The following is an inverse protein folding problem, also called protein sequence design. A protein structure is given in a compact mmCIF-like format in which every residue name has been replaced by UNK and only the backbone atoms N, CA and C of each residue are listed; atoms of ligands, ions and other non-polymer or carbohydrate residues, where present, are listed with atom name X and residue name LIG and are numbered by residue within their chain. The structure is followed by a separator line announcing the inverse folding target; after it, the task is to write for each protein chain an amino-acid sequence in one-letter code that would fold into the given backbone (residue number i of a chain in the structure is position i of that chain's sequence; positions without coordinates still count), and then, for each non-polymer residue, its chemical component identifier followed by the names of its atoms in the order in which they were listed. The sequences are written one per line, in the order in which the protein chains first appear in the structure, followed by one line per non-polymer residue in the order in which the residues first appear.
data_IF_620270259622
#
_entry.id   IF_620270259622
#
_cell.length_a   1.000
_cell.length_b   1.000
_cell.length_c   1.000
_cell.angle_alpha   90.00
_cell.angle_beta   90.00
_cell.angle_gamma   90.00
#
_symmetry.space_group_name_H-M   'P 1'
#
loop_
_entity.id
_entity.type
_entity.pdbx_description
1 polymer ?
#
# COMPACT_ATOMS: atom_id res chain seq x y z
N UNK A 1 -2.01 31.15 54.70
CA UNK A 1 -1.99 29.85 53.68
C UNK A 1 -2.98 30.48 52.43
N UNK A 2 -2.61 31.08 51.39
CA UNK A 2 -3.69 31.18 50.42
C UNK A 2 -4.35 30.26 49.58
N UNK A 3 -5.64 30.19 49.91
CA UNK A 3 -6.50 28.84 49.07
C UNK A 3 -6.34 29.57 47.43
N UNK A 4 -5.71 28.70 46.66
CA UNK A 4 -5.34 28.29 45.12
C UNK A 4 -7.08 28.14 45.12
N UNK A 5 -7.68 29.50 44.12
CA UNK A 5 -9.03 29.34 43.43
C UNK A 5 -8.89 28.61 41.96
N UNK A 6 -9.97 27.22 41.88
CA UNK A 6 -10.47 26.60 41.51
C UNK A 6 -10.56 26.93 40.29
N UNK A 7 -9.80 26.85 39.13
CA UNK A 7 -10.30 27.77 37.25
C UNK A 7 -11.39 26.64 37.68
N UNK A 8 -13.03 27.35 37.10
CA UNK A 8 -13.92 26.76 36.42
C UNK A 8 -13.86 26.59 35.45
N UNK A 9 -13.39 26.00 34.67
CA UNK A 9 -13.20 25.35 33.08
C UNK A 9 -14.55 25.32 32.67
N UNK A 10 -14.73 26.11 31.67
CA UNK A 10 -16.54 26.28 31.06
C UNK A 10 -16.67 24.91 30.62
N UNK A 11 -18.13 24.31 30.69
CA UNK A 11 -18.89 23.40 30.49
C UNK A 11 -18.58 23.21 28.43
N UNK A 12 -18.52 24.31 27.37
CA UNK A 12 -18.77 24.03 26.09
C UNK A 12 -17.22 23.68 25.81
N UNK A 13 -15.91 24.19 26.77
CA UNK A 13 -14.57 24.09 26.92
C UNK A 13 -14.12 22.56 27.40
N UNK A 14 -15.06 22.19 28.57
CA UNK A 14 -15.07 20.76 28.76
C UNK A 14 -15.36 19.56 27.54
N UNK A 15 -16.25 19.85 26.81
CA UNK A 15 -16.50 19.15 25.64
C UNK A 15 -16.05 19.14 24.78
N UNK A 16 -15.78 20.35 24.33
CA UNK A 16 -14.37 20.41 22.96
C UNK A 16 -13.11 19.80 23.29
N UNK A 17 -13.21 19.93 24.63
CA UNK A 17 -11.57 19.16 25.33
C UNK A 17 -12.08 17.59 25.11
N UNK A 18 -12.84 16.91 25.42
CA UNK A 18 -13.50 15.58 25.76
C UNK A 18 -13.88 14.72 24.14
N UNK A 19 -14.21 16.24 22.90
CA UNK A 19 -14.23 15.16 21.61
C UNK A 19 -13.21 15.22 21.18
N UNK A 20 -11.74 16.43 21.31
CA UNK A 20 -10.68 16.51 20.69
C UNK A 20 -9.66 14.92 21.24
N UNK A 21 -9.23 14.58 22.43
CA UNK A 21 -9.05 13.74 23.27
C UNK A 21 -9.42 12.50 22.24
N UNK A 22 -10.94 11.92 22.89
CA UNK A 22 -11.72 10.97 21.45
C UNK A 22 -11.08 10.43 20.36
N UNK A 23 -10.60 11.95 19.52
CA UNK A 23 -10.53 11.84 18.17
C UNK A 23 -9.22 11.84 18.09
N UNK A 24 -8.08 12.11 19.00
CA UNK A 24 -7.06 11.62 19.32
C UNK A 24 -6.77 10.58 19.56
N UNK A 25 -7.31 9.64 20.30
CA UNK A 25 -7.24 8.26 21.08
C UNK A 25 -8.32 7.26 20.05
N UNK A 26 -8.78 7.38 18.98
CA UNK A 26 -9.19 7.22 17.82
C UNK A 26 -8.20 7.11 16.60
N UNK A 27 -7.71 8.11 16.23
CA UNK A 27 -6.94 8.00 14.94
C UNK A 27 -5.89 7.65 15.25
N UNK A 28 -4.96 7.92 16.74
CA UNK A 28 -3.82 7.24 17.15
C UNK A 28 -4.05 6.05 17.69
N UNK A 29 -4.77 5.47 17.74
CA UNK A 29 -5.35 3.89 18.29
C UNK A 29 -5.78 3.07 16.63
N UNK A 30 -6.31 3.60 15.90
CA UNK A 30 -6.37 3.24 14.55
C UNK A 30 -4.63 2.87 13.95
N UNK A 31 -3.60 4.06 13.83
CA UNK A 31 -2.59 4.36 13.21
C UNK A 31 -1.96 3.40 14.14
N UNK A 32 -1.95 3.27 15.11
CA UNK A 32 -1.38 1.90 16.13
C UNK A 32 -1.62 0.30 15.37
N UNK A 33 -2.66 0.41 15.45
CA UNK A 33 -3.37 -1.08 14.87
C UNK A 33 -3.00 -1.66 13.79
N UNK A 34 -2.68 -0.49 12.24
CA UNK A 34 -2.16 -0.73 11.48
C UNK A 34 -0.14 -1.02 11.69
N UNK A 35 0.02 -0.25 12.29
CA UNK A 35 1.91 -0.65 13.32
C UNK A 35 1.93 -2.16 13.39
N UNK A 36 0.66 -2.13 14.17
CA UNK A 36 0.86 -4.00 15.24
C UNK A 36 0.72 -4.92 14.22
N UNK A 37 -0.06 -4.12 13.28
CA UNK A 37 -0.59 -5.33 12.21
C UNK A 37 0.24 -5.68 10.95
N UNK A 38 1.38 -5.01 11.01
CA UNK A 38 2.15 -4.68 10.26
C UNK A 38 1.65 -4.39 8.71
N UNK A 39 0.16 -3.06 9.06
CA UNK A 39 -0.16 -3.09 7.60
C UNK A 39 -0.49 -3.96 6.60
N UNK A 40 -0.46 -5.45 6.68
CA UNK A 40 -0.39 -6.31 5.69
C UNK A 40 -1.70 -6.54 4.88
N UNK A 41 -2.25 -6.60 3.72
CA UNK A 41 -3.11 -6.34 2.85
C UNK A 41 -2.95 -7.30 1.33
N UNK A 42 -4.14 -7.89 1.25
CA UNK A 42 -3.97 -8.67 -0.36
C UNK A 42 -4.58 -7.34 -1.03
N UNK A 43 -4.18 -7.18 -1.85
CA UNK A 43 -4.77 -6.00 -3.17
C UNK A 43 -5.50 -7.24 -4.26
N UNK A 44 -4.45 -8.03 -4.90
CA UNK A 44 -4.96 -8.61 -5.89
C UNK A 44 -4.47 -10.05 -5.37
N UNK A 45 -5.67 -11.18 -5.14
CA UNK A 45 -5.40 -12.38 -4.23
C UNK A 45 -4.51 -13.40 -5.54
N UNK A 46 -3.61 -14.03 -4.11
CA UNK A 46 -2.50 -14.87 -5.62
C UNK A 46 -1.83 -13.82 -6.45
N UNK A 47 -1.66 -12.69 -6.29
CA UNK A 47 -0.76 -12.41 -7.15
C UNK A 47 -0.24 -10.75 -6.62
N UNK A 48 -0.63 -9.81 -5.74
CA UNK A 48 0.23 -8.98 -5.61
C UNK A 48 -0.87 -8.66 -3.95
N UNK A 49 0.49 -8.41 -2.76
CA UNK A 49 0.79 -8.36 -1.78
C UNK A 49 0.75 -6.74 -1.25
N UNK A 50 0.66 -5.91 -0.14
CA UNK A 50 1.21 -4.86 0.46
C UNK A 50 1.66 -4.79 1.87
N UNK A 51 2.71 -4.24 2.58
CA UNK A 51 2.55 -4.11 3.94
C UNK A 51 3.34 -3.26 4.24
N UNK A 52 3.49 -2.73 5.57
CA UNK A 52 4.74 -1.79 6.34
C UNK A 52 6.21 -2.72 6.06
N UNK A 53 7.13 -1.90 6.39
CA UNK A 53 8.34 -2.99 7.34
C UNK A 53 8.46 -4.28 7.65
N UNK A 54 8.13 -5.24 7.22
CA UNK A 54 8.49 -6.57 7.13
C UNK A 54 9.73 -6.73 8.75
N UNK A 55 9.83 -7.34 9.70
CA UNK A 55 10.44 -7.84 10.71
C UNK A 55 10.55 -9.16 9.96
N UNK A 56 11.93 -9.58 9.84
CA UNK A 56 12.18 -11.13 9.72
C UNK A 56 11.38 -12.24 9.90
N UNK A 57 11.00 -12.30 11.21
CA UNK A 57 9.40 -13.66 11.33
C UNK A 57 8.52 -13.26 10.58
N UNK A 58 8.44 -11.51 10.42
CA UNK A 58 6.85 -11.31 9.57
C UNK A 58 7.00 -11.65 7.96
N UNK A 59 8.14 -11.09 7.74
CA UNK A 59 8.35 -11.83 6.14
C UNK A 59 8.45 -13.14 5.79
N UNK A 60 9.44 -13.58 6.52
CA UNK A 60 9.00 -15.22 6.93
C UNK A 60 7.69 -15.50 6.45
N UNK A 61 7.02 -15.28 7.38
CA UNK A 61 5.79 -16.35 7.56
C UNK A 61 4.73 -15.48 6.08
N UNK A 62 4.76 -14.61 5.73
CA UNK A 62 4.47 -13.96 4.61
C UNK A 62 4.45 -14.64 3.47
N UNK A 63 6.08 -15.06 3.35
CA UNK A 63 6.73 -15.39 2.18
C UNK A 63 5.57 -17.18 2.09
N UNK A 64 5.41 -17.38 3.35
CA UNK A 64 4.96 -19.09 3.78
C UNK A 64 3.96 -19.30 3.62
N UNK A 65 3.59 -17.94 3.85
CA UNK A 65 1.53 -18.55 4.11
C UNK A 65 0.87 -17.83 2.86
N UNK A 66 1.31 -16.87 1.89
CA UNK A 66 0.87 -16.26 0.59
C UNK A 66 1.69 -16.87 -0.22
N UNK A 67 2.26 -17.69 -0.45
CA UNK A 67 3.63 -18.95 -1.35
C UNK A 67 3.92 -17.22 -1.92
N UNK A 68 4.77 -15.91 -1.60
CA UNK A 68 5.29 -14.67 -1.94
C UNK A 68 6.54 -15.20 -2.62
N UNK A 69 6.69 -14.82 -4.05
CA UNK A 69 7.91 -15.60 -5.06
C UNK A 69 8.45 -13.65 -5.63
N UNK A 70 8.36 -13.11 -4.89
CA UNK A 70 9.12 -11.51 -4.81
C UNK A 70 8.20 -10.71 -4.24
N UNK A 71 9.48 -10.21 -3.45
CA UNK A 71 9.56 -8.85 -2.27
C UNK A 71 10.40 -7.24 -2.87
N UNK A 72 9.40 -6.40 -2.86
CA UNK A 72 9.67 -4.98 -3.53
C UNK A 72 10.00 -4.33 -2.68
N UNK A 73 10.91 -3.99 -2.30
CA UNK A 73 11.35 -2.30 -1.45
C UNK A 73 11.03 -1.58 -1.94
N UNK A 74 10.23 -0.52 -1.28
CA UNK A 74 10.15 0.60 -1.71
C UNK A 74 11.03 1.61 -1.01
N UNK A 75 11.81 1.26 -0.45
CA UNK A 75 12.64 2.24 0.89
C UNK A 75 13.91 1.98 0.43
N UNK A 76 14.25 1.49 -0.66
CA UNK A 76 15.75 1.39 -1.39
C UNK A 76 16.55 0.45 -0.02
N UNK A 77 18.29 0.54 -0.56
CA UNK A 77 18.60 -0.22 0.62
C UNK A 77 19.32 0.56 1.90
N UNK A 78 18.87 1.62 1.99
CA UNK A 78 19.09 2.29 2.93
C UNK A 78 20.79 2.49 3.36
N UNK A 79 21.70 2.39 2.28
CA UNK A 79 23.38 2.01 3.05
C UNK A 79 23.59 1.00 3.56
N UNK A 80 22.35 -0.21 3.37
CA UNK A 80 23.12 -1.41 4.14
C UNK A 80 22.54 -1.83 5.37
N UNK A 81 21.55 -0.58 5.95
CA UNK A 81 21.24 -0.74 7.51
C UNK A 81 20.87 -2.38 7.53
N UNK A 82 20.75 -1.93 9.03
CA UNK A 82 20.66 -3.78 9.79
C UNK A 82 19.14 -4.13 9.18
N UNK A 83 18.48 -3.46 9.17
CA UNK A 83 16.45 -4.20 9.07
C UNK A 83 17.32 -4.74 7.34
N UNK A 84 17.69 -3.68 6.39
CA UNK A 84 17.87 -4.16 5.23
C UNK A 84 18.33 -5.47 4.99
N UNK A 85 19.30 -5.78 5.59
CA UNK A 85 20.34 -7.11 5.52
C UNK A 85 19.57 -8.16 6.07
N UNK A 86 19.27 -8.20 7.17
CA UNK A 86 17.71 -8.91 7.76
C UNK A 86 17.02 -9.40 6.27
N UNK A 87 16.40 -8.24 6.10
CA UNK A 87 15.55 -8.36 4.87
C UNK A 87 15.98 -9.41 3.72
N UNK A 88 16.95 -8.95 3.35
CA UNK A 88 17.76 -9.73 2.26
C UNK A 88 18.02 -11.12 2.22
N UNK A 89 18.86 -11.46 3.56
CA UNK A 89 19.05 -12.60 3.94
C UNK A 89 17.86 -13.36 4.40
N UNK A 90 16.59 -12.78 4.47
CA UNK A 90 15.02 -14.13 4.79
C UNK A 90 14.95 -14.09 3.54
N UNK A 91 15.01 -13.23 2.44
CA UNK A 91 14.73 -13.78 0.75
C UNK A 91 15.69 -14.49 0.14
N UNK A 92 16.64 -14.84 0.49
CA UNK A 92 17.79 -15.44 -0.06
C UNK A 92 17.63 -16.75 0.74
N UNK A 93 17.53 -16.95 1.98
CA UNK A 93 17.28 -18.15 2.36
C UNK A 93 16.00 -18.89 2.08
N UNK A 94 15.12 -17.79 1.51
CA UNK A 94 14.03 -18.50 1.12
C UNK A 94 13.33 -18.80 -0.39
N UNK A 95 14.42 -18.45 -0.94
CA UNK A 95 14.78 -18.33 -2.32
C UNK A 95 13.85 -17.52 -3.17
N UNK A 96 13.22 -16.41 -2.47
CA UNK A 96 12.41 -15.12 -3.01
C UNK A 96 13.34 -14.05 -3.85
N UNK A 97 12.82 -13.71 -5.13
CA UNK A 97 13.44 -12.18 -5.57
C UNK A 97 13.55 -11.53 -4.92
N UNK A 98 14.58 -10.33 -4.37
CA UNK A 98 14.19 -9.05 -3.32
C UNK A 98 14.58 -8.49 -4.74
N UNK A 99 13.79 -7.01 -4.38
CA UNK A 99 13.97 -5.58 -5.36
C UNK A 99 13.61 -4.78 -4.89
N UNK A 100 14.84 -4.18 -4.69
CA UNK A 100 15.04 -2.60 -4.46
C UNK A 100 14.71 -1.42 -5.65
N UNK A 101 13.62 -1.24 -5.20
CA UNK A 101 13.26 -0.01 -5.73
C UNK A 101 12.76 1.35 -4.75
N UNK A 102 14.11 1.95 -4.57
CA UNK A 102 14.34 3.33 -4.14
C UNK A 102 13.19 4.38 -4.61
N UNK A 103 12.15 5.18 -3.53
CA UNK A 103 11.43 6.34 -3.99
C UNK A 103 11.34 7.18 -2.43
N UNK A 104 10.92 7.95 -2.71
CA UNK A 104 10.33 8.86 -1.18
C UNK A 104 9.22 9.25 -1.36
N UNK A 105 8.41 9.28 -0.01
CA UNK A 105 6.94 9.22 0.14
C UNK A 105 6.88 11.18 0.21
N UNK A 106 8.07 11.46 0.13
CA UNK A 106 7.78 13.15 0.32
C UNK A 106 8.49 13.92 -0.98
N UNK A 107 8.56 13.39 -2.57
CA UNK A 107 8.75 13.75 -3.86
C UNK A 107 7.79 12.66 -5.06
N UNK A 108 7.38 13.77 -5.63
CA UNK A 108 6.63 13.80 -6.88
C UNK A 108 7.56 12.21 -7.62
N UNK A 109 6.71 11.42 -8.10
CA UNK A 109 7.57 10.35 -9.07
C UNK A 109 7.36 10.63 -10.10
N UNK A 110 8.77 10.43 -11.06
CA UNK A 110 8.71 10.96 -12.38
C UNK A 110 7.76 9.61 -13.12
N UNK A 111 7.23 10.23 -14.69
CA UNK A 111 6.29 9.21 -15.47
C UNK A 111 7.95 7.97 -15.71
N UNK A 112 8.73 8.37 -16.08
CA UNK A 112 10.04 7.66 -16.29
C UNK A 112 10.12 5.93 -15.27
N UNK A 113 10.27 6.97 -13.93
CA UNK A 113 10.34 6.16 -12.85
C UNK A 113 9.48 5.06 -12.59
N UNK A 114 7.99 5.80 -12.63
CA UNK A 114 6.75 4.92 -12.33
C UNK A 114 6.58 3.96 -13.70
N UNK A 115 7.19 3.99 -14.74
CA UNK A 115 7.29 2.47 -15.94
C UNK A 115 8.20 1.98 -15.45
N UNK A 116 9.32 2.19 -14.71
CA UNK A 116 10.25 1.56 -14.68
C UNK A 116 9.53 0.59 -13.69
N UNK A 117 8.72 0.99 -12.16
CA UNK A 117 8.35 0.36 -11.55
C UNK A 117 7.14 -0.72 -11.60
N UNK A 118 6.42 -0.33 -12.87
CA UNK A 118 5.14 -1.12 -13.57
C UNK A 118 6.24 -2.34 -13.93
N UNK A 119 6.94 -2.08 -14.86
CA UNK A 119 7.69 -3.05 -15.53
C UNK A 119 8.12 -3.92 -14.54
N UNK A 120 8.67 -3.43 -13.29
CA UNK A 120 9.27 -4.61 -12.56
C UNK A 120 8.20 -5.57 -11.72
N UNK A 121 6.96 -5.04 -11.81
CA UNK A 121 5.84 -5.24 -10.94
C UNK A 121 5.12 -6.70 -12.23
N UNK A 122 4.99 -5.89 -13.07
CA UNK A 122 4.39 -6.70 -14.38
C UNK A 122 5.29 -8.15 -14.79
N UNK A 123 6.69 -8.05 -14.65
CA UNK A 123 7.83 -9.15 -15.24
C UNK A 123 8.52 -9.83 -13.76
N UNK A 124 8.19 -9.82 -12.68
CA UNK A 124 8.32 -10.15 -11.56
C UNK A 124 7.35 -11.32 -11.18
N UNK A 125 7.93 -12.80 -10.90
CA UNK A 125 7.38 -13.97 -10.24
C UNK A 125 6.34 -13.56 -9.57
N UNK A 126 4.98 -13.62 -9.45
CA UNK A 126 4.10 -13.73 -8.90
C UNK A 126 3.91 -14.88 -7.94
N UNK A 127 3.20 -14.65 -6.85
CA UNK A 127 2.91 -13.07 -5.98
C UNK A 127 4.02 -12.52 -5.45
N UNK A 128 3.95 -11.57 -5.79
CA UNK A 128 4.45 -10.51 -5.09
C UNK A 128 4.49 -9.62 -3.65
N UNK A 129 4.94 -9.34 -2.82
CA UNK A 129 4.63 -8.64 -1.62
C UNK A 129 5.83 -6.86 -2.07
N UNK A 130 4.79 -6.06 -2.18
CA UNK A 130 5.08 -4.44 -1.56
C UNK A 130 5.44 -3.75 -0.85
N UNK A 131 6.42 -3.28 0.13
CA UNK A 131 6.62 -2.25 1.04
C UNK A 131 7.41 -1.17 1.08
N UNK A 132 7.27 -0.67 2.26
CA UNK A 132 7.80 0.84 2.44
C UNK A 132 8.26 0.72 4.15
N UNK A 133 8.14 1.87 4.86
CA UNK A 133 7.68 1.83 6.41
C UNK A 133 6.65 1.83 6.44
N UNK A 134 6.09 2.37 6.66
CA UNK A 134 4.17 2.37 6.79
C UNK A 134 3.02 1.78 6.26
N UNK A 135 3.92 1.12 5.08
CA UNK A 135 2.72 0.44 4.20
C UNK A 135 1.97 1.65 3.71
N UNK A 136 1.67 3.20 3.80
CA UNK A 136 0.64 3.69 3.82
C UNK A 136 0.66 4.21 2.08
N UNK A 137 1.97 5.43 2.25
CA UNK A 137 2.61 6.23 1.16
C UNK A 137 2.61 5.89 -0.19
N UNK A 138 3.62 5.19 0.17
CA UNK A 138 4.80 4.45 -0.89
C UNK A 138 4.34 3.61 -1.89
N UNK A 139 3.75 2.63 -0.63
CA UNK A 139 3.14 1.52 -0.43
C UNK A 139 1.77 1.60 -1.48
N UNK A 140 1.14 2.54 -0.90
CA UNK A 140 -0.49 2.73 -1.74
C UNK A 140 -0.13 3.44 -2.73
N UNK A 141 0.41 3.77 -3.46
CA UNK A 141 0.99 4.40 -4.70
C UNK A 141 1.18 3.26 -5.98
N UNK A 142 2.16 2.46 -5.62
CA UNK A 142 2.38 1.36 -6.38
C UNK A 142 1.20 0.35 -5.84
N UNK A 143 0.37 0.33 -5.39
CA UNK A 143 -0.30 -0.77 -5.38
C UNK A 143 -1.68 0.03 -6.18
N UNK A 144 -2.12 1.32 -6.10
CA UNK A 144 -2.95 1.66 -6.75
C UNK A 144 -2.05 1.80 -8.56
N UNK A 145 -1.06 1.83 -9.07
CA UNK A 145 -0.77 1.50 -10.03
C UNK A 145 -0.51 0.31 -10.56
N UNK A 146 -0.05 -0.82 -9.42
CA UNK A 146 -0.31 -2.44 -9.87
C UNK A 146 -2.13 -2.65 -10.04
N UNK A 147 -2.92 -2.15 -9.59
CA UNK A 147 -4.68 -2.25 -9.51
C UNK A 147 -4.81 -2.09 -11.03
N UNK A 148 -4.62 -0.81 -11.21
CA UNK A 148 -5.20 -0.15 -12.29
C UNK A 148 -4.25 -0.54 -13.94
N UNK A 149 -2.85 -0.74 -13.79
CA UNK A 149 -2.19 -0.64 -14.91
C UNK A 149 -2.08 -2.19 -15.34
N UNK A 150 -2.04 -3.03 -14.67
CA UNK A 150 -1.90 -4.77 -14.38
C UNK A 150 -2.96 -5.39 -14.25
N UNK A 151 -3.46 -5.13 -13.02
CA UNK A 151 -4.93 -5.98 -12.87
C UNK A 151 -5.93 -5.30 -13.64
N UNK A 152 -6.32 -4.29 -13.95
CA UNK A 152 -7.23 -3.54 -14.84
C UNK A 152 -8.74 -3.41 -14.03
N UNK A 153 -8.60 -3.01 -12.60
CA UNK A 153 -8.83 -2.78 -11.68
C UNK A 153 -9.94 -1.16 -12.24
N UNK A 154 -11.09 -0.80 -12.27
CA UNK A 154 -11.63 0.25 -11.85
C UNK A 154 -10.81 0.90 -11.13
N UNK A 155 -10.89 2.49 -11.85
CA UNK A 155 -10.32 3.69 -11.12
C UNK A 155 -10.65 3.56 -9.73
N UNK A 156 -11.95 3.94 -9.42
CA UNK A 156 -12.65 4.30 -8.32
C UNK A 156 -11.38 2.96 -7.17
N UNK A 157 -11.77 2.02 -7.70
CA UNK A 157 -11.54 1.01 -6.80
C UNK A 157 -9.62 1.08 -6.48
N UNK A 158 -9.11 1.05 -7.88
CA UNK A 158 -7.75 1.07 -7.36
C UNK A 158 -7.29 2.16 -6.52
N UNK A 159 -7.83 3.72 -6.25
CA UNK A 159 -7.16 4.87 -5.69
C UNK A 159 -7.46 4.23 -4.58
N UNK A 160 -8.29 3.63 -3.88
CA UNK A 160 -8.75 3.20 -2.85
C UNK A 160 -7.56 2.80 -2.05
N UNK A 161 -6.39 2.10 -2.89
CA UNK A 161 -5.10 1.77 -2.78
C UNK A 161 -4.21 2.85 -1.93
N UNK A 162 -4.94 4.15 -2.30
CA UNK A 162 -3.79 5.10 -1.50
C UNK A 162 -4.75 6.19 -1.02
N UNK A 163 -5.36 5.55 0.17
CA UNK A 163 -6.40 6.26 1.35
C UNK A 163 -5.93 6.23 2.71
N UNK A 164 -6.61 6.29 3.48
CA UNK A 164 -6.66 6.14 5.40
C UNK A 164 -7.32 5.26 5.82
N UNK A 165 -7.42 3.91 4.76
CA UNK A 165 -7.73 2.76 5.13
C UNK A 165 -6.59 2.27 5.53
N UNK A 166 -5.39 3.04 4.75
CA UNK A 166 -3.99 2.37 4.91
C UNK A 166 -3.35 2.66 5.87
N UNK A 167 -3.52 4.11 6.31
CA UNK A 167 -3.25 5.06 7.32
C UNK A 167 -2.33 5.95 6.44
N UNK A 168 -2.73 6.37 4.91
CA UNK A 168 -2.16 7.26 4.12
C UNK A 168 -2.84 8.88 3.91
N UNK A 169 -2.17 9.82 4.39
CA UNK A 169 -2.85 10.46 4.88
C UNK A 169 -2.39 12.28 3.80
N UNK A 170 -3.05 12.07 2.85
CA UNK A 170 -2.57 12.73 1.73
C UNK A 170 -3.11 14.75 1.72
N UNK A 171 -3.12 15.50 3.26
CA UNK A 171 -3.56 16.23 2.81
C UNK A 171 -2.49 17.97 2.34
N UNK A 172 -3.32 18.28 1.51
CA UNK A 172 -2.41 19.57 0.83
C UNK A 172 -1.61 20.72 1.92
N UNK A 173 -0.43 20.64 1.62
CA UNK A 173 0.40 21.65 2.53
C UNK A 173 0.90 21.32 3.74
N UNK A 174 -0.27 20.02 4.34
CA UNK A 174 -0.29 19.65 5.55
C UNK A 174 0.75 18.48 6.21
N UNK A 175 0.83 17.79 4.56
CA UNK A 175 1.57 16.23 4.45
C UNK A 175 2.31 16.63 3.34
N UNK A 176 3.54 15.92 3.90
CA UNK A 176 4.62 15.67 2.91
C UNK A 176 4.28 14.24 1.41
N UNK A 177 3.40 13.53 2.64
CA UNK A 177 3.12 12.17 1.77
C UNK A 177 1.75 12.80 0.13
N UNK A 178 1.35 14.15 0.39
CA UNK A 178 0.71 14.49 -0.62
C UNK A 178 1.62 14.52 -1.99
N UNK A 179 2.36 14.39 -2.15
CA UNK A 179 3.30 13.93 -3.14
C UNK A 179 3.01 12.92 -4.02
N UNK A 180 2.98 11.88 -3.08
CA UNK A 180 2.19 10.68 -3.78
C UNK A 180 0.80 10.97 -4.44
N UNK A 181 -0.14 11.42 -3.95
CA UNK A 181 -1.31 11.96 -4.69
C UNK A 181 -1.29 13.01 -5.92
N UNK A 182 -0.05 14.13 -5.75
CA UNK A 182 0.07 14.35 -6.91
C UNK A 182 0.82 13.59 -8.11
N UNK A 183 1.62 12.82 -7.45
CA UNK A 183 2.06 11.51 -8.15
C UNK A 183 1.11 11.02 -9.34
N UNK A 184 0.42 10.62 -8.41
CA UNK A 184 -1.16 9.44 -9.04
C UNK A 184 -1.98 10.07 -10.09
N UNK A 185 -1.94 11.66 -9.56
CA UNK A 185 -2.92 12.43 -10.87
C UNK A 185 -1.92 13.43 -12.00
N UNK A 186 -0.88 12.95 -11.74
CA UNK A 186 0.27 13.42 -13.13
C UNK A 186 0.46 11.49 -14.06
N UNK A 187 0.26 11.04 -13.17
CA UNK A 187 0.20 9.47 -13.94
C UNK A 187 -1.08 9.12 -14.40
N UNK A 188 -2.40 9.69 -14.38
CA UNK A 188 -3.51 9.77 -14.91
C UNK A 188 -3.05 9.77 -16.47
N UNK A 189 -2.91 11.03 -16.34
CA UNK A 189 -2.86 11.69 -17.65
C UNK A 189 -1.91 10.67 -18.18
N UNK A 190 -0.56 10.51 -17.85
CA UNK A 190 0.33 9.72 -19.00
C UNK A 190 0.30 8.36 -19.26
N UNK A 191 -0.98 7.76 -18.13
CA UNK A 191 -1.31 6.52 -18.94
C UNK A 191 -3.15 6.80 -19.07
N UNK A 192 -3.71 7.66 -19.39
CA UNK A 192 -5.01 7.95 -20.62
C UNK A 192 -5.90 7.56 -19.51
N UNK A 193 -5.89 7.42 -17.83
CA UNK A 193 -7.08 7.20 -17.37
C UNK A 193 -7.96 7.76 -17.47
N UNK A 194 -8.46 8.78 -17.36
CA UNK A 194 -9.56 10.21 -18.02
C UNK A 194 -10.37 10.00 -19.06
N UNK A 195 -10.00 9.56 -19.63
CA UNK A 195 -10.61 9.47 -21.34
C UNK A 195 -11.29 8.39 -22.02
N UNK A 196 -11.58 7.29 -21.01
CA UNK A 196 -12.05 6.05 -21.23
C UNK A 196 -13.16 5.84 -20.51
N UNK A 197 -14.15 6.64 -19.97
CA UNK A 197 -15.42 6.60 -19.71
C UNK A 197 -16.61 5.94 -21.09
N UNK A 198 -16.79 4.49 -21.20
CA UNK A 198 -17.34 3.91 -22.24
C UNK A 198 -16.97 2.96 -23.72
N UNK A 199 -16.21 2.17 -22.94
CA UNK A 199 -17.34 1.14 -23.44
C UNK A 199 -15.90 -0.65 -23.78
N UNK A 200 -15.73 -1.29 -22.36
CA UNK A 200 -15.60 -2.43 -22.19
C UNK A 200 -16.46 -3.31 -21.84
N UNK A 201 -17.26 -4.11 -22.76
CA UNK A 201 -18.29 -5.07 -21.12
C UNK A 201 -17.13 -5.90 -20.69
N UNK A 202 -17.28 -6.38 -19.74
CA UNK A 202 -16.95 -7.44 -18.64
C UNK A 202 -16.85 -8.35 -18.81
N UNK A 203 -15.62 -9.33 -19.51
CA UNK A 203 -15.80 -10.67 -19.94
C UNK A 203 -15.81 -11.37 -18.68
N UNK A 204 -17.05 -12.04 -18.02
CA UNK A 204 -16.56 -12.68 -17.07
C UNK A 204 -15.98 -14.26 -17.45
N UNK A 205 -14.59 -14.08 -16.79
CA UNK A 205 -13.82 -15.28 -16.80
C UNK A 205 -14.33 -16.40 -15.36
N UNK A 206 -15.25 -16.88 -16.46
CA UNK A 206 -15.87 -17.57 -15.34
C UNK A 206 -16.88 -18.54 -16.02
N UNK A 207 -16.76 -19.10 -17.39
CA UNK A 207 -17.40 -20.31 -17.79
C UNK A 207 -16.70 -21.01 -19.09
N UNK A 208 -15.28 -21.43 -18.77
CA UNK A 208 -14.90 -22.32 -19.81
C UNK A 208 -13.99 -23.73 -19.03
N UNK A 209 -15.03 -24.32 -18.26
CA UNK A 209 -14.30 -25.73 -17.67
C UNK A 209 -15.22 -26.61 -17.53
N UNK A 210 -16.33 -26.84 -18.69
CA UNK A 210 -16.96 -28.14 -19.32
C UNK A 210 -16.51 -28.64 -20.72
N UNK A 211 -15.44 -28.83 -21.01
CA UNK A 211 -14.73 -29.66 -21.85
C UNK A 211 -15.34 -31.21 -21.94
N UNK A 212 -16.01 -31.78 -22.57
CA UNK A 212 -16.43 -33.26 -23.57
C UNK A 212 -15.62 -34.06 -23.51
N UNK A 213 -16.42 -34.88 -22.79
CA UNK A 213 -15.94 -36.13 -23.37
C UNK A 213 -17.62 -37.17 -23.03
N UNK A 214 -17.74 -38.15 -24.07
CA UNK A 214 -18.14 -39.14 -24.02
C UNK A 214 -19.14 -39.40 -25.24
N UNK A 215 -19.40 -39.93 -26.10
CA UNK A 215 -20.04 -40.37 -27.25
C UNK A 215 -18.84 -41.92 -27.62
N UNK A 216 -19.59 -42.78 -27.76
CA UNK A 216 -19.32 -44.30 -28.56
C UNK A 216 -18.42 -45.24 -27.58
N UNK A 217 -19.49 -46.53 -27.89
CA UNK A 217 -19.01 -47.63 -26.99
C UNK A 217 -20.21 -47.93 -26.06
#
# INVERSE_FOLDING_TARGET
MRALKRLRVPRPVKVIGGLVLLAALTFGGYAGYLQFTGNFHTVVAGQFYRSAQPSPAQLERYIRDYGIKTVINLRGNAGYAKWWAEEVAVAERLGVKHVDFGMSASKILSAERADELLAIMRDAPKPILVHCLSGADRTGLASVMYSQQIANMKEDVAERQLSFAFGHVGIPVLSSAYAMDKTWKNLEKHFGVGESEGTAPVRDVQAETIGTDRGAG
#
